data_IF_281108962849
#
_entry.id   IF_281108962849
#
_cell.length_a   1.000
_cell.length_b   1.000
_cell.length_c   1.000
_cell.angle_alpha   90.00
_cell.angle_beta   90.00
_cell.angle_gamma   90.00
#
_symmetry.space_group_name_H-M   'P 1'
#
loop_
_entity.id
_entity.type
_entity.pdbx_description
1 polymer ?
#
# COMPACT_ATOMS: atom_id res chain seq x y z
N UNK A 1 -8.26 -23.86 2.37
CA UNK A 1 -7.70 -22.36 2.71
C UNK A 1 -6.93 -22.42 1.77
N UNK A 2 -6.52 -21.36 0.70
CA UNK A 2 -5.36 -20.86 0.23
C UNK A 2 -4.16 -20.43 1.19
N UNK A 3 -3.01 -21.11 0.43
CA UNK A 3 -1.88 -20.48 1.65
C UNK A 3 -1.65 -19.27 1.47
N UNK A 4 -1.59 -18.46 1.80
CA UNK A 4 -1.32 -16.59 1.67
C UNK A 4 -0.04 -16.60 2.54
N UNK A 5 0.90 -16.18 1.11
CA UNK A 5 2.16 -15.76 1.65
C UNK A 5 2.19 -14.74 2.08
N UNK A 6 3.17 -14.16 3.53
CA UNK A 6 3.01 -13.16 4.02
C UNK A 6 4.99 -12.63 3.83
N UNK A 7 4.83 -11.53 3.19
CA UNK A 7 6.15 -10.76 3.22
C UNK A 7 7.02 -10.50 4.42
N UNK A 8 8.51 -10.75 4.03
CA UNK A 8 9.14 -10.25 5.66
C UNK A 8 9.09 -9.32 6.33
N UNK A 9 8.94 -9.51 7.35
CA UNK A 9 8.89 -8.68 8.73
C UNK A 9 10.30 -7.57 8.27
N UNK A 10 9.91 -6.11 8.62
CA UNK A 10 10.92 -4.81 8.42
C UNK A 10 11.97 -5.25 9.10
N UNK A 11 13.12 -4.65 9.30
CA UNK A 11 13.70 -4.11 9.76
C UNK A 11 14.28 -2.33 9.65
N UNK A 12 14.89 -2.52 10.64
CA UNK A 12 15.51 -0.47 10.78
C UNK A 12 16.55 -0.89 9.91
N UNK A 13 16.41 0.33 8.61
CA UNK A 13 17.39 0.61 7.90
C UNK A 13 16.72 -0.11 6.49
N UNK A 14 15.48 -1.05 6.57
CA UNK A 14 15.07 -1.55 5.45
C UNK A 14 14.31 -0.18 4.43
N UNK A 15 13.91 -0.45 3.24
CA UNK A 15 13.72 0.61 2.20
C UNK A 15 12.05 0.77 1.77
N UNK A 16 11.52 1.47 1.93
CA UNK A 16 10.19 1.97 1.93
C UNK A 16 10.03 2.30 0.26
N UNK A 17 9.41 1.60 -1.00
CA UNK A 17 9.35 2.59 -2.01
C UNK A 17 7.88 3.31 -1.86
N UNK A 18 8.04 4.38 -2.45
CA UNK A 18 7.07 5.24 -2.65
C UNK A 18 6.70 5.51 -4.01
N UNK A 19 5.41 4.86 -4.50
CA UNK A 19 4.83 5.23 -5.82
C UNK A 19 3.43 5.59 -5.95
N UNK A 20 3.41 6.06 -7.19
CA UNK A 20 2.08 6.78 -7.63
C UNK A 20 1.20 6.26 -8.49
N UNK A 21 1.02 4.79 -8.43
CA UNK A 21 -0.24 4.00 -9.24
C UNK A 21 -1.26 4.16 -10.09
N UNK A 22 -2.02 5.61 -9.48
CA UNK A 22 -3.38 6.15 -9.42
C UNK A 22 -2.96 7.73 -10.19
N UNK A 23 -3.30 8.20 -8.97
CA UNK A 23 -3.64 10.06 -8.49
C UNK A 23 -2.30 10.88 -8.76
N UNK A 24 -2.36 11.73 -9.47
CA UNK A 24 -0.82 13.11 -9.39
C UNK A 24 -1.35 13.35 -7.49
N UNK A 25 -0.04 13.66 -7.30
CA UNK A 25 0.29 13.74 -5.76
C UNK A 25 1.39 15.14 -5.88
N UNK A 26 1.10 15.97 -5.03
CA UNK A 26 2.45 17.24 -4.71
C UNK A 26 3.25 16.88 -3.47
N UNK A 27 4.23 16.94 -3.95
CA UNK A 27 5.90 16.69 -3.08
C UNK A 27 5.20 16.87 -1.53
N UNK A 28 5.26 18.21 -1.17
CA UNK A 28 4.58 18.38 0.14
C UNK A 28 3.82 17.75 0.64
N UNK A 29 3.03 16.82 -0.06
CA UNK A 29 1.88 16.36 0.45
C UNK A 29 2.09 15.25 1.20
N UNK A 30 3.27 14.64 0.99
CA UNK A 30 4.40 13.32 1.05
C UNK A 30 5.17 13.33 2.40
N UNK A 31 5.35 14.69 2.96
CA UNK A 31 6.69 14.94 3.88
C UNK A 31 6.28 14.59 5.07
N UNK A 32 5.32 14.59 5.70
CA UNK A 32 4.95 14.29 7.09
C UNK A 32 5.27 12.64 6.94
N UNK A 33 4.70 11.99 6.25
CA UNK A 33 4.52 10.75 6.25
C UNK A 33 5.97 10.06 6.18
N UNK A 34 6.53 10.61 5.18
CA UNK A 34 7.80 10.44 5.25
C UNK A 34 8.78 11.19 6.31
N UNK A 35 8.64 11.54 7.15
CA UNK A 35 9.34 11.58 8.25
C UNK A 35 8.98 11.31 9.74
N UNK A 36 7.56 10.63 9.24
CA UNK A 36 7.13 9.65 10.34
C UNK A 36 7.82 8.16 9.78
N UNK A 37 8.41 7.56 8.34
CA UNK A 37 9.08 6.81 8.02
C UNK A 37 9.96 6.88 8.65
N UNK A 38 10.99 7.69 8.48
CA UNK A 38 12.26 7.90 8.87
C UNK A 38 12.42 7.76 10.16
N UNK A 39 11.51 8.08 11.28
CA UNK A 39 11.34 8.40 12.40
C UNK A 39 11.33 6.71 13.26
N UNK A 40 10.74 6.21 12.23
CA UNK A 40 10.50 4.78 12.56
C UNK A 40 11.67 3.97 11.82
N UNK A 41 13.12 4.60 11.85
CA UNK A 41 14.14 4.57 11.10
C UNK A 41 14.23 3.48 9.85
N UNK A 42 13.21 3.35 9.36
CA UNK A 42 13.57 2.99 7.56
C UNK A 42 13.96 4.46 6.55
N UNK A 43 14.11 3.82 5.52
CA UNK A 43 14.47 4.45 4.30
C UNK A 43 13.39 4.65 3.71
N UNK A 44 13.50 5.69 2.38
CA UNK A 44 12.18 6.07 1.82
C UNK A 44 13.25 6.35 0.16
N UNK A 45 12.90 5.35 -0.53
CA UNK A 45 12.66 5.65 -2.20
C UNK A 45 11.72 6.30 -2.91
N UNK A 46 11.50 7.52 -3.70
CA UNK A 46 10.21 7.54 -4.97
C UNK A 46 10.58 6.69 -5.74
N UNK A 47 9.64 6.31 -6.62
CA UNK A 47 9.22 5.81 -8.19
C UNK A 47 9.73 6.83 -8.67
N UNK A 48 10.17 6.79 -10.19
CA UNK A 48 10.93 7.89 -11.16
C UNK A 48 9.90 8.85 -11.62
N UNK A 49 8.39 8.33 -11.30
CA UNK A 49 7.52 9.05 -11.87
C UNK A 49 5.89 9.06 -10.55
N UNK A 50 6.71 9.16 -9.24
CA UNK A 50 5.84 9.17 -8.53
C UNK A 50 4.93 10.76 -8.07
N UNK A 51 6.06 11.66 -8.58
CA UNK A 51 5.40 13.10 -8.40
C UNK A 51 5.62 13.57 -10.03
N UNK A 52 5.15 12.76 -10.96
CA UNK A 52 4.98 13.45 -12.25
C UNK A 52 3.41 13.54 -12.44
N UNK A 53 3.27 13.80 -13.44
CA UNK A 53 1.47 15.17 -13.59
C UNK A 53 1.20 14.96 -15.18
N UNK A 54 -0.10 13.98 -15.55
CA UNK A 54 -0.53 13.47 -16.60
C UNK A 54 -2.07 13.74 -16.47
N UNK A 55 -2.77 14.56 -17.35
CA UNK A 55 -3.47 15.04 -17.58
C UNK A 55 -4.39 14.16 -18.73
N UNK A 56 -5.35 13.57 -18.85
CA UNK A 56 -6.13 13.09 -19.80
C UNK A 56 -7.44 12.24 -19.29
N UNK A 57 -8.56 13.06 -18.68
CA UNK A 57 -9.94 13.05 -18.52
C UNK A 57 -9.84 13.36 -17.10
N UNK A 58 -8.25 12.62 -16.16
CA UNK A 58 -8.37 12.60 -14.83
C UNK A 58 -6.87 13.14 -14.83
N UNK A 59 -6.49 13.67 -13.75
CA UNK A 59 -4.99 13.87 -13.27
C UNK A 59 -3.94 12.92 -12.29
N UNK A 60 -3.35 12.19 -13.40
CA UNK A 60 -2.60 10.75 -13.59
C UNK A 60 -1.30 11.11 -12.64
N UNK A 61 -0.87 10.71 -12.06
CA UNK A 61 0.69 10.71 -12.09
C UNK A 61 1.60 10.76 -13.36
N UNK A 62 1.18 10.17 -14.37
CA UNK A 62 1.85 9.80 -15.36
C UNK A 62 0.83 9.22 -16.41
N UNK A 63 1.41 8.91 -17.64
CA UNK A 63 0.75 7.91 -18.09
C UNK A 63 0.71 6.61 -17.95
N UNK A 64 -0.29 5.82 -18.43
CA UNK A 64 -0.38 4.50 -17.77
C UNK A 64 1.23 3.98 -17.94
N UNK A 65 2.11 3.27 -19.21
CA UNK A 65 3.45 3.04 -19.25
C UNK A 65 3.92 3.53 -17.65
N UNK A 66 4.42 4.76 -17.93
CA UNK A 66 5.14 5.46 -16.47
C UNK A 66 5.00 4.47 -15.53
N UNK A 67 3.24 4.68 -14.91
CA UNK A 67 2.82 4.11 -13.45
C UNK A 67 3.07 2.98 -13.81
N UNK A 68 3.17 2.12 -14.81
CA UNK A 68 3.45 0.43 -15.10
C UNK A 68 4.87 0.15 -14.77
N UNK A 69 5.94 1.55 -15.18
CA UNK A 69 7.36 0.83 -14.86
C UNK A 69 7.31 1.25 -13.52
N UNK A 70 6.97 2.26 -12.65
CA UNK A 70 7.05 2.56 -11.22
C UNK A 70 6.67 1.67 -10.57
N UNK A 71 5.57 0.99 -10.81
CA UNK A 71 4.79 -0.89 -9.65
C UNK A 71 6.21 -1.86 -10.20
N UNK A 72 6.44 -1.71 -10.89
CA UNK A 72 7.06 -3.18 -11.96
C UNK A 72 8.39 -2.78 -11.23
N UNK A 73 9.07 -1.39 -11.25
CA UNK A 73 10.45 -1.32 -10.70
C UNK A 73 10.12 -1.84 -9.03
N UNK A 74 9.20 -1.37 -8.26
CA UNK A 74 9.14 -1.40 -7.22
C UNK A 74 8.87 -2.94 -6.68
N UNK A 75 8.14 -3.61 -7.45
CA UNK A 75 7.98 -5.20 -7.55
C UNK A 75 9.14 -6.10 -7.32
N UNK A 76 9.89 -5.71 -8.19
CA UNK A 76 10.60 -6.82 -8.75
C UNK A 76 12.31 -5.54 -8.07
N UNK A 77 12.35 -5.05 -7.76
CA UNK A 77 13.31 -4.39 -7.34
C UNK A 77 14.13 -4.74 -6.19
N UNK A 78 15.21 -5.50 -5.66
CA UNK A 78 15.54 -6.67 -4.69
C UNK A 78 15.42 -5.64 -3.33
N UNK A 79 16.16 -4.81 -3.45
CA UNK A 79 16.16 -3.94 -2.46
C UNK A 79 15.34 -2.95 -1.84
N UNK A 80 14.27 -2.94 -1.93
CA UNK A 80 12.69 -2.79 -1.49
C UNK A 80 11.86 -3.77 -0.39
N UNK A 81 11.74 -3.34 0.34
CA UNK A 81 10.97 -4.45 1.48
C UNK A 81 9.90 -4.12 2.11
N UNK A 82 9.15 -2.64 1.26
CA UNK A 82 7.85 -2.17 0.94
C UNK A 82 7.53 -1.42 0.25
N UNK A 83 6.30 -1.44 -0.16
CA UNK A 83 6.05 -0.35 -1.03
C UNK A 83 4.51 0.47 -0.79
N UNK A 84 4.47 1.73 -0.99
CA UNK A 84 3.46 2.02 -0.10
C UNK A 84 2.94 3.02 -1.00
N UNK A 85 1.77 3.33 -1.81
CA UNK A 85 1.40 3.97 -2.20
C UNK A 85 0.93 5.17 -2.10
N UNK A 86 1.30 6.20 -3.27
CA UNK A 86 1.18 7.70 -2.43
C UNK A 86 -0.19 7.90 -2.15
N UNK A 87 -1.40 7.86 -3.17
CA UNK A 87 -2.43 8.21 -2.72
C UNK A 87 -3.20 7.00 -3.96
N UNK A 88 -4.72 7.33 -3.64
CA UNK A 88 -5.24 6.84 -4.56
C UNK A 88 -5.60 7.38 -5.62
N UNK A 89 -7.25 7.04 -6.27
CA UNK A 89 -7.93 8.21 -7.32
C UNK A 89 -8.19 7.21 -8.17
N UNK A 90 -7.86 7.03 -9.44
CA UNK A 90 -8.46 6.17 -10.79
C UNK A 90 -7.59 5.65 -11.58
N UNK A 91 -7.36 4.99 -11.94
CA UNK A 91 -6.26 4.15 -13.17
C UNK A 91 -5.69 2.94 -12.43
N UNK A 92 -5.70 2.09 -11.33
CA UNK A 92 -4.95 1.01 -11.04
C UNK A 92 -5.33 -0.09 -11.45
N UNK A 93 -6.67 0.05 -11.96
CA UNK A 93 -7.18 -1.32 -12.94
C UNK A 93 -6.51 -1.20 -14.13
N UNK A 94 -6.02 -0.84 -14.66
CA UNK A 94 -5.57 -0.38 -15.96
C UNK A 94 -4.23 -1.10 -16.58
N UNK A 95 -3.51 -1.20 -15.05
CA UNK A 95 -1.99 -1.62 -14.74
C UNK A 95 -2.11 -3.21 -14.59
N UNK A 96 -3.13 -3.84 -14.07
CA UNK A 96 -3.04 -4.71 -13.79
C UNK A 96 -2.33 -6.40 -14.87
N UNK A 97 -2.60 -6.19 -16.03
CA UNK A 97 -2.18 -7.08 -17.18
C UNK A 97 -0.66 -7.07 -17.39
N UNK A 98 -0.48 -5.45 -16.85
CA UNK A 98 1.35 -5.31 -17.59
C UNK A 98 2.07 -5.20 -15.83
N UNK A 99 1.46 -5.81 -14.63
CA UNK A 99 2.30 -5.94 -13.88
C UNK A 99 2.96 -7.27 -13.81
N UNK A 100 4.12 -7.73 -13.24
CA UNK A 100 5.07 -8.27 -13.23
C UNK A 100 5.39 -8.76 -11.85
N UNK A 101 5.39 -10.53 -11.59
CA UNK A 101 5.68 -10.84 -10.36
C UNK A 101 6.81 -11.79 -10.57
N UNK A 102 7.15 -11.69 -11.77
CA UNK A 102 8.25 -13.07 -11.34
C UNK A 102 9.15 -13.02 -10.39
N UNK A 103 10.19 -11.35 -10.14
CA UNK A 103 11.07 -11.53 -8.72
C UNK A 103 10.06 -11.31 -7.06
N UNK A 104 9.16 -10.52 -7.59
CA UNK A 104 8.13 -10.98 -6.21
C UNK A 104 7.73 -11.63 -5.43
N UNK A 105 7.46 -12.93 -6.70
CA UNK A 105 7.47 -14.08 -6.04
C UNK A 105 8.49 -14.64 -5.12
N UNK A 106 9.85 -14.66 -5.78
CA UNK A 106 10.99 -15.00 -4.98
C UNK A 106 11.24 -13.85 -3.54
N UNK A 107 10.75 -12.63 -3.53
CA UNK A 107 10.94 -11.96 -2.35
C UNK A 107 9.33 -11.07 -2.57
N UNK A 108 8.81 -11.51 -1.81
CA UNK A 108 7.53 -10.90 -1.40
C UNK A 108 7.53 -9.73 -1.19
N UNK A 109 6.65 -8.54 -1.16
CA UNK A 109 7.02 -7.40 -0.46
C UNK A 109 5.36 -6.66 0.29
N UNK A 110 5.46 -6.14 1.50
CA UNK A 110 4.37 -5.73 1.72
C UNK A 110 4.03 -4.47 0.90
N UNK A 111 2.90 -4.57 0.05
CA UNK A 111 2.26 -3.42 -0.45
C UNK A 111 1.03 -2.75 0.28
N UNK A 112 1.48 -1.59 0.77
CA UNK A 112 0.32 -0.70 1.58
C UNK A 112 -0.38 0.49 0.57
N UNK A 113 -1.90 0.24 0.76
CA UNK A 113 -2.64 1.25 -0.05
C UNK A 113 -4.03 0.50 0.26
N UNK A 114 -4.87 2.35 0.17
CA UNK A 114 -6.74 1.82 0.20
C UNK A 114 -7.51 2.72 -1.56
N UNK A 115 -8.44 2.85 -1.33
CA UNK A 115 -9.23 3.62 -2.65
C UNK A 115 -9.08 2.67 -3.61
N UNK A 116 -8.62 3.29 -4.46
CA UNK A 116 -8.15 2.76 -6.17
C UNK A 116 -7.32 1.71 -6.07
N UNK A 117 -6.10 1.87 -5.21
CA UNK A 117 -5.00 0.48 -4.63
C UNK A 117 -5.91 -0.74 -4.10
N UNK A 118 -7.33 -0.75 -4.05
CA UNK A 118 -7.51 -1.98 -3.71
C UNK A 118 -7.74 -2.64 -4.80
N UNK A 119 -7.46 -2.09 -5.89
CA UNK A 119 -7.48 -2.94 -7.09
C UNK A 119 -6.17 -4.06 -7.22
N UNK A 120 -4.79 -3.37 -6.47
CA UNK A 120 -3.59 -4.00 -6.38
C UNK A 120 -3.67 -4.96 -5.40
N UNK A 121 -4.03 -4.57 -4.47
CA UNK A 121 -4.30 -5.63 -3.12
C UNK A 121 -5.14 -7.07 -3.72
N UNK A 122 -6.27 -6.43 -4.44
CA UNK A 122 -6.80 -8.09 -4.93
C UNK A 122 -6.35 -8.67 -5.94
N UNK A 123 -5.45 -8.05 -6.34
CA UNK A 123 -4.39 -8.61 -7.32
C UNK A 123 -3.28 -9.53 -6.72
N UNK A 124 -2.83 -8.60 -5.72
CA UNK A 124 -2.17 -9.70 -5.45
C UNK A 124 -2.49 -11.08 -4.17
N UNK A 125 -3.67 -10.70 -3.44
CA UNK A 125 -4.35 -11.69 -3.15
C UNK A 125 -4.65 -12.73 -3.91
N UNK A 126 -5.35 -12.52 -5.24
CA UNK A 126 -5.53 -13.43 -6.20
C UNK A 126 -3.89 -14.48 -6.36
N UNK A 127 -2.88 -13.84 -6.19
CA UNK A 127 -1.94 -14.69 -6.46
C UNK A 127 -1.30 -14.58 -5.34
N UNK A 128 -2.31 -15.10 -4.05
CA UNK A 128 -1.66 -15.78 -2.91
C UNK A 128 -0.56 -14.79 -1.93
N UNK A 129 -0.56 -13.18 -2.37
CA UNK A 129 0.62 -12.77 -1.49
C UNK A 129 -0.81 -11.75 -0.76
N UNK A 130 -0.27 -12.18 0.78
CA UNK A 130 -0.78 -10.86 1.73
C UNK A 130 -0.26 -9.27 1.61
N UNK A 131 -1.11 -8.51 1.36
CA UNK A 131 -0.74 -7.09 1.20
C UNK A 131 -1.66 -6.05 2.50
N UNK A 132 -1.61 -4.81 2.66
CA UNK A 132 -2.24 -3.83 3.90
C UNK A 132 -2.96 -2.79 2.93
N UNK A 133 -4.65 -2.75 3.56
CA UNK A 133 -5.62 -2.38 3.00
C UNK A 133 -5.56 -1.53 4.42
N UNK A 134 -4.90 -0.40 4.11
CA UNK A 134 -4.67 0.78 4.62
C UNK A 134 -3.96 2.30 4.41
N UNK A 135 -3.81 3.30 5.11
CA UNK A 135 -3.98 4.70 4.62
C UNK A 135 -2.52 4.90 3.56
N UNK A 136 -3.06 5.74 2.84
CA UNK A 136 -1.84 5.89 1.90
C UNK A 136 -0.89 6.88 2.52
N UNK A 137 -0.12 7.48 2.03
CA UNK A 137 1.44 8.47 2.33
C UNK A 137 0.36 10.19 2.09
N UNK A 138 -0.19 10.37 1.27
CA UNK A 138 -0.71 11.41 1.67
C UNK A 138 -1.58 11.71 2.52
N UNK A 139 -2.21 10.40 3.23
CA UNK A 139 -3.56 10.84 4.20
C UNK A 139 -3.39 11.20 5.29
N UNK A 140 -2.22 11.33 5.42
CA UNK A 140 -1.66 12.59 7.12
C UNK A 140 -1.89 13.74 6.74
N UNK A 141 -1.81 14.69 5.64
CA UNK A 141 -2.19 15.85 5.17
C UNK A 141 -3.53 16.24 5.39
N UNK A 142 -4.54 15.03 5.80
CA UNK A 142 -5.83 15.14 5.78
C UNK A 142 -6.06 15.12 7.01
N UNK A 143 -4.97 15.10 8.37
CA UNK A 143 -5.52 15.23 9.43
C UNK A 143 -6.10 13.76 10.08
N UNK A 144 -5.49 12.40 9.10
CA UNK A 144 -6.24 11.33 9.72
C UNK A 144 -5.36 11.02 11.35
N UNK A 145 -5.84 10.03 12.32
CA UNK A 145 -5.16 9.80 13.13
C UNK A 145 -3.92 8.97 13.17
N UNK A 146 -3.05 9.89 13.74
CA UNK A 146 -1.94 8.72 14.20
C UNK A 146 -1.67 7.16 14.43
N UNK A 147 -2.27 6.82 14.73
CA UNK A 147 -3.01 5.11 15.25
C UNK A 147 -3.06 4.42 14.01
N UNK A 148 -3.73 4.81 12.76
CA UNK A 148 -3.89 4.42 11.74
C UNK A 148 -2.24 3.64 10.91
N UNK A 149 -1.49 4.73 10.99
CA UNK A 149 -0.24 4.24 10.74
C UNK A 149 0.73 4.06 11.50
N UNK A 150 0.08 4.11 13.00
CA UNK A 150 1.08 3.12 14.10
C UNK A 150 0.60 1.33 14.14
N UNK A 151 -0.51 1.43 13.26
CA UNK A 151 -0.56 -0.06 13.19
C UNK A 151 -0.33 -0.63 11.72
N UNK A 152 -0.04 0.15 10.88
CA UNK A 152 0.73 -0.33 9.64
C UNK A 152 2.26 -0.73 9.76
N UNK A 153 3.04 0.35 10.71
CA UNK A 153 4.03 -0.02 11.40
C UNK A 153 4.28 -1.47 12.36
N UNK A 154 3.12 -1.76 12.90
CA UNK A 154 3.30 -2.76 13.59
C UNK A 154 2.86 -3.93 12.73
N UNK A 155 2.30 -4.23 11.91
CA UNK A 155 1.74 -4.84 10.28
C UNK A 155 3.48 -4.93 10.39
N UNK A 156 4.39 -4.27 9.25
CA UNK A 156 5.07 -4.06 9.34
C UNK A 156 6.58 -4.94 9.66
N UNK A 157 6.28 -4.61 11.02
CA UNK A 157 7.26 -5.54 12.78
C UNK A 157 6.87 -6.57 12.46
N UNK A 158 5.84 -7.19 12.14
CA UNK A 158 5.57 -8.57 12.16
C UNK A 158 4.46 -8.78 13.54
N UNK A 159 3.93 -7.38 14.35
CA UNK A 159 3.13 -7.59 15.72
C UNK A 159 1.74 -7.43 15.16
N UNK A 160 0.79 -8.46 16.03
CA UNK A 160 -0.39 -8.66 16.01
C UNK A 160 -1.08 -7.52 16.34
N UNK A 161 -2.09 -7.07 15.42
CA UNK A 161 -3.03 -5.91 16.19
C UNK A 161 -4.62 -6.63 16.07
N UNK A 162 -4.81 -5.94 17.55
CA UNK A 162 -6.38 -6.28 17.74
C UNK A 162 -7.05 -4.93 18.24
N UNK A 163 -8.47 -5.28 17.47
CA UNK A 163 -9.23 -3.70 17.69
C UNK A 163 -10.17 -4.23 18.54
N UNK A 164 -10.77 -3.40 19.55
CA UNK A 164 -12.04 -3.62 20.93
C UNK A 164 -12.71 -2.49 19.81
N UNK A 165 -14.15 -3.18 19.86
CA UNK A 165 -14.91 -2.17 19.33
C UNK A 165 -16.19 -2.01 20.45
N UNK A 166 -17.16 -0.80 21.11
CA UNK A 166 -18.09 -0.43 21.85
C UNK A 166 -19.46 -1.55 21.14
N UNK A 167 -20.39 -1.42 22.32
CA UNK A 167 -21.25 -2.36 22.02
C UNK A 167 -22.05 -1.41 21.68
N UNK A 168 -22.32 -2.25 20.63
CA UNK A 168 -24.06 -1.51 19.87
C UNK A 168 -25.10 -2.28 19.55
N UNK A 169 -26.49 -1.77 19.60
CA UNK A 169 -27.69 -2.96 19.44
C UNK A 169 -28.12 -3.73 18.26
N UNK A 170 -27.29 -3.45 17.38
CA UNK A 170 -26.98 -4.28 16.65
C UNK A 170 -25.95 -5.70 15.97
N UNK A 171 -25.01 -5.27 16.85
CA UNK A 171 -24.80 -6.25 17.14
C UNK A 171 -24.57 -7.83 17.36
N UNK A 172 -24.39 -8.76 16.74
CA UNK A 172 -24.76 -10.03 16.58
C UNK A 172 -23.57 -10.85 17.82
N UNK A 173 -23.87 -11.37 18.63
CA UNK A 173 -22.90 -11.93 20.05
C UNK A 173 -22.11 -13.42 18.75
N UNK A 174 -20.79 -13.59 18.65
CA UNK A 174 -20.52 -14.96 18.11
C UNK A 174 -18.93 -14.73 17.87
N UNK A 175 -18.45 -16.04 17.11
CA UNK A 175 -17.49 -16.13 16.71
C UNK A 175 -17.06 -16.32 15.72
N UNK A 176 -15.75 -15.56 14.78
CA UNK A 176 -15.79 -16.22 13.46
C UNK A 176 -14.20 -16.21 12.98
N UNK A 177 -13.41 -17.09 12.41
CA UNK A 177 -12.47 -17.08 11.69
C UNK A 177 -12.82 -17.05 10.21
N UNK A 178 -11.29 -16.27 9.83
CA UNK A 178 -11.71 -16.61 8.34
C UNK A 178 -10.57 -15.35 7.81
N UNK A 179 -10.13 -15.73 6.52
CA UNK A 179 -9.46 -14.75 5.54
C UNK A 179 -9.79 -13.35 5.81
N UNK A 180 -8.92 -12.17 6.33
CA UNK A 180 -9.38 -10.68 5.95
C UNK A 180 -9.41 -10.07 4.80
N UNK A 181 -10.48 -9.84 4.31
CA UNK A 181 -10.23 -8.83 2.54
C UNK A 181 -10.51 -7.54 3.34
N UNK A 182 -9.89 -6.25 2.22
CA UNK A 182 -10.20 -5.21 2.14
C UNK A 182 -11.19 -4.64 0.86
N UNK A 183 -11.90 -3.56 1.03
CA UNK A 183 -12.66 -3.21 -0.30
C UNK A 183 -13.23 -2.06 0.27
N UNK A 184 -13.66 -1.54 -0.91
CA UNK A 184 -14.34 0.25 -1.30
C UNK A 184 -15.38 -0.32 -1.05
N UNK A 185 -16.36 0.63 0.14
CA UNK A 185 -18.16 0.87 0.57
C UNK A 185 -18.11 1.76 -0.39
N UNK A 186 -18.41 1.79 -1.60
CA UNK A 186 -18.47 3.24 -2.65
C UNK A 186 -19.24 2.92 -3.21
#
# INVERSE_FOLDING_TARGET
>A
MKNIIFPKNLKKGDQIAIISPAGFVEEASLQSTINLIKSKGYETILGKYTLGKFENGYNYSGTEKERIQDVNWAFNNPEISAIWASRGGYGCQHLLRHLKLSEFRQNPKWYIGYSDNTVINSYLLKNNFASIHGQTVKTASFGVSEGSYEDIFKILEGKKIQYSVEKHQLNKNGKAEGELIGGNLA
#
